data_IF_707418170355
#
_entry.id   IF_707418170355
#
_cell.length_a   1.000
_cell.length_b   1.000
_cell.length_c   1.000
_cell.angle_alpha   90.00
_cell.angle_beta   90.00
_cell.angle_gamma   90.00
#
_symmetry.space_group_name_H-M   'P 1'
#
loop_
_entity.id
_entity.type
_entity.pdbx_description
1 polymer ?
#
# COMPACT_ATOMS: atom_id res chain seq x y z
N UNK A 1 19.25 3.24 -5.53
CA UNK A 1 20.04 2.21 -4.97
C UNK A 1 19.59 1.31 -3.17
N UNK A 2 18.70 0.52 -3.28
CA UNK A 2 18.40 -0.36 -2.04
C UNK A 2 19.42 -1.17 -0.98
N UNK A 3 20.66 -1.42 -1.88
CA UNK A 3 21.66 -2.52 -1.64
C UNK A 3 21.21 -3.87 -1.64
N UNK A 4 20.19 -3.91 -2.45
CA UNK A 4 19.43 -5.09 -2.76
C UNK A 4 19.68 -5.54 -4.40
N UNK A 5 19.54 -6.86 -4.64
CA UNK A 5 19.68 -7.19 -6.24
C UNK A 5 18.87 -6.55 -7.31
N UNK A 6 17.80 -6.16 -7.10
CA UNK A 6 17.38 -5.66 -8.02
C UNK A 6 17.33 -4.27 -8.69
N UNK A 7 17.67 -3.34 -7.49
CA UNK A 7 18.48 -1.54 -7.85
C UNK A 7 20.02 -2.05 -8.28
N UNK A 8 20.40 -2.71 -7.88
CA UNK A 8 21.71 -2.80 -8.34
C UNK A 8 22.26 -3.71 -9.73
N UNK A 9 21.06 -4.28 -10.18
CA UNK A 9 20.73 -4.91 -12.18
C UNK A 9 20.02 -3.61 -12.53
N UNK A 10 19.38 -2.93 -12.12
CA UNK A 10 18.52 -1.56 -12.68
C UNK A 10 19.87 -0.62 -13.29
N UNK A 11 20.75 -0.37 -12.17
CA UNK A 11 22.02 0.36 -12.41
C UNK A 11 23.32 0.08 -13.48
N UNK A 12 23.25 -1.37 -13.00
CA UNK A 12 23.93 -2.31 -14.54
C UNK A 12 23.58 -1.95 -15.99
N UNK A 13 22.31 -2.63 -15.54
CA UNK A 13 21.52 -2.77 -17.20
C UNK A 13 21.42 -1.03 -17.95
N UNK A 14 21.33 -0.05 -17.15
CA UNK A 14 21.28 1.46 -17.53
C UNK A 14 23.10 1.72 -17.77
N UNK A 15 23.77 1.50 -17.54
CA UNK A 15 25.03 1.50 -17.77
C UNK A 15 24.84 0.72 -18.85
N UNK A 16 25.12 -0.27 -19.22
CA UNK A 16 24.92 -1.11 -20.57
C UNK A 16 24.63 -0.54 -21.55
N UNK A 17 23.27 -0.36 -21.67
CA UNK A 17 22.79 0.55 -22.38
C UNK A 17 23.34 2.01 -22.81
N UNK A 18 24.59 2.48 -22.32
CA UNK A 18 24.85 3.76 -22.89
C UNK A 18 24.61 4.80 -21.24
N UNK A 19 23.50 4.37 -20.62
CA UNK A 19 23.35 5.84 -19.44
C UNK A 19 24.19 5.52 -18.93
N UNK A 20 24.55 7.12 -18.48
CA UNK A 20 25.06 8.12 -17.07
C UNK A 20 24.36 7.66 -16.38
N UNK A 21 24.74 7.17 -15.04
CA UNK A 21 24.24 6.49 -13.78
C UNK A 21 24.69 7.18 -12.59
N UNK A 22 23.29 7.58 -11.84
CA UNK A 22 24.17 8.69 -10.77
C UNK A 22 23.21 7.38 -10.00
N UNK A 23 24.22 6.44 -8.71
CA UNK A 23 23.34 5.66 -7.94
C UNK A 23 22.84 6.93 -6.70
N UNK A 24 21.21 6.93 -5.65
CA UNK A 24 20.94 7.40 -4.84
C UNK A 24 20.69 6.37 -3.96
N UNK A 25 20.73 6.67 -2.63
CA UNK A 25 20.44 5.43 -1.72
C UNK A 25 19.62 6.67 -0.50
N UNK A 26 17.77 6.03 -0.02
CA UNK A 26 17.50 6.88 0.73
C UNK A 26 17.59 6.19 2.11
N UNK A 27 18.26 6.98 3.22
CA UNK A 27 18.64 6.51 4.58
C UNK A 27 17.23 6.78 5.57
N UNK A 28 16.22 6.08 5.27
CA UNK A 28 15.00 5.85 5.71
C UNK A 28 14.83 6.15 7.24
N UNK A 29 15.34 4.89 7.96
CA UNK A 29 15.53 4.73 9.85
C UNK A 29 16.73 4.12 10.14
N UNK A 30 16.78 4.81 10.70
CA UNK A 30 18.28 4.05 12.21
C UNK A 30 17.68 2.59 12.63
N UNK A 31 18.46 1.86 12.02
CA UNK A 31 17.93 0.28 12.37
C UNK A 31 18.41 -0.36 13.88
N UNK A 32 19.72 0.30 14.23
CA UNK A 32 19.96 0.01 15.78
C UNK A 32 18.75 1.17 16.72
N UNK A 33 18.30 1.74 15.96
CA UNK A 33 16.95 2.28 17.54
C UNK A 33 16.27 1.72 16.97
N UNK A 34 15.74 1.29 15.58
CA UNK A 34 14.66 0.16 15.51
C UNK A 34 14.41 -1.37 16.52
N UNK A 35 15.95 -1.52 16.71
CA UNK A 35 16.01 -3.31 17.05
C UNK A 35 16.31 -2.58 18.72
N UNK A 36 16.57 -1.17 19.32
CA UNK A 36 16.94 -0.87 20.88
C UNK A 36 18.35 -1.39 21.20
N UNK A 37 19.03 -1.35 19.74
CA UNK A 37 20.53 -1.63 20.05
C UNK A 37 21.29 -0.66 19.31
N UNK A 38 21.75 0.12 20.38
CA UNK A 38 22.78 1.53 19.73
C UNK A 38 23.99 0.94 19.25
N UNK A 39 24.14 1.40 18.15
CA UNK A 39 25.41 1.09 17.60
C UNK A 39 25.57 -0.33 16.59
N UNK A 40 24.45 -1.09 16.54
CA UNK A 40 24.41 -2.42 15.36
C UNK A 40 24.40 -1.89 14.34
N UNK A 41 24.81 -1.89 13.34
CA UNK A 41 25.12 -1.01 11.81
C UNK A 41 23.98 -2.51 10.82
N UNK A 42 23.08 -2.31 11.16
CA UNK A 42 22.41 -2.84 9.84
C UNK A 42 21.43 -1.78 8.54
N UNK A 43 21.45 -0.76 9.31
CA UNK A 43 20.68 0.11 7.67
C UNK A 43 22.38 0.51 7.29
N UNK A 44 23.28 0.49 7.87
CA UNK A 44 24.95 0.00 7.32
C UNK A 44 25.40 -1.00 5.89
N UNK A 45 24.74 -1.22 6.24
CA UNK A 45 25.33 -2.69 5.83
C UNK A 45 24.05 -2.72 4.21
N UNK A 46 22.78 -2.06 4.08
CA UNK A 46 22.71 -1.83 2.79
C UNK A 46 22.90 -0.76 2.20
N UNK A 47 23.27 0.27 2.99
CA UNK A 47 24.17 1.36 2.38
C UNK A 47 25.45 1.32 1.49
N UNK A 48 26.01 0.12 2.63
CA UNK A 48 27.34 -0.45 2.34
C UNK A 48 27.41 -1.32 0.91
N UNK A 49 26.75 -2.59 0.94
CA UNK A 49 26.14 -2.76 -0.24
C UNK A 49 25.79 -1.94 -1.19
N UNK A 50 25.20 -1.20 -1.31
CA UNK A 50 24.87 0.37 -2.39
C UNK A 50 26.21 0.42 -2.88
N UNK A 51 26.92 1.28 -2.12
CA UNK A 51 28.33 2.02 -2.50
C UNK A 51 29.52 1.28 -2.91
N UNK A 52 29.30 -0.63 -2.81
CA UNK A 52 30.61 -1.77 -3.26
C UNK A 52 29.64 -1.91 -4.68
N UNK A 53 28.35 -1.97 -4.74
CA UNK A 53 27.71 -1.95 -6.22
C UNK A 53 27.82 -0.79 -7.14
N UNK A 54 28.05 0.81 -6.41
CA UNK A 54 28.34 1.66 -7.36
C UNK A 54 29.84 1.68 -7.44
N UNK A 55 31.08 1.39 -6.47
CA UNK A 55 32.11 1.06 -6.81
C UNK A 55 32.44 0.16 -7.78
N UNK A 56 31.89 -0.93 -7.87
CA UNK A 56 31.93 -1.96 -9.29
C UNK A 56 31.86 -1.70 -10.09
N UNK A 57 30.78 -0.80 -10.63
CA UNK A 57 30.44 -0.32 -11.27
C UNK A 57 31.07 1.19 -11.99
N UNK A 58 31.32 1.55 -10.99
CA UNK A 58 32.27 2.58 -11.74
C UNK A 58 31.24 4.09 -11.37
N UNK A 59 30.04 3.80 -11.32
CA UNK A 59 29.18 5.03 -11.26
C UNK A 59 29.18 5.91 -9.76
N UNK A 60 28.46 7.13 -9.77
CA UNK A 60 28.69 8.40 -8.60
C UNK A 60 27.46 7.55 -7.96
N UNK A 61 27.89 7.95 -6.38
CA UNK A 61 26.52 7.35 -5.61
C UNK A 61 26.34 8.48 -4.15
N UNK A 62 25.35 8.95 -4.04
CA UNK A 62 25.13 9.95 -2.87
C UNK A 62 24.30 9.19 -2.17
N UNK A 63 24.06 8.86 -0.80
CA UNK A 63 23.53 8.74 0.51
C UNK A 63 22.64 10.12 1.23
N UNK A 64 21.31 9.72 0.86
CA UNK A 64 20.26 10.82 1.34
C UNK A 64 19.76 10.61 2.82
N UNK A 65 20.04 11.69 3.56
CA UNK A 65 19.19 11.44 5.19
C UNK A 65 17.82 11.73 4.89
N UNK A 66 17.06 10.74 5.06
CA UNK A 66 15.63 10.63 4.81
C UNK A 66 14.80 10.39 6.19
N UNK A 67 15.74 10.45 7.17
CA UNK A 67 15.03 9.34 8.92
C UNK A 67 14.05 10.46 8.77
N UNK A 68 14.42 11.62 9.24
CA UNK A 68 13.10 12.66 9.79
C UNK A 68 11.61 12.49 8.84
N UNK A 69 11.63 12.79 7.72
CA UNK A 69 10.74 13.05 6.68
C UNK A 69 9.82 11.24 6.16
N UNK A 70 10.97 10.36 6.25
CA UNK A 70 9.91 9.02 6.57
C UNK A 70 9.49 9.03 7.88
N UNK A 71 10.00 9.13 8.86
CA UNK A 71 9.47 9.14 10.38
C UNK A 71 7.66 9.98 10.25
N UNK A 72 7.90 11.01 10.19
CA UNK A 72 7.18 12.00 9.97
C UNK A 72 5.76 11.21 8.97
N UNK A 73 5.94 10.95 7.50
CA UNK A 73 5.07 10.48 6.45
C UNK A 73 4.64 9.50 6.42
N UNK A 74 5.41 8.43 6.76
CA UNK A 74 5.56 6.89 6.74
C UNK A 74 4.73 6.36 8.14
N UNK A 75 5.73 6.36 8.68
CA UNK A 75 5.80 5.61 10.11
C UNK A 75 4.54 6.02 11.05
N UNK A 76 4.34 7.66 10.73
CA UNK A 76 3.01 8.53 11.79
C UNK A 76 1.94 7.70 11.35
N UNK A 77 1.78 7.65 9.86
CA UNK A 77 0.76 7.71 9.06
C UNK A 77 0.11 6.13 9.09
N UNK A 78 1.24 5.24 9.41
CA UNK A 78 1.03 3.88 9.94
C UNK A 78 0.17 4.22 11.36
N UNK A 79 1.32 4.48 12.02
CA UNK A 79 0.64 4.31 13.53
C UNK A 79 -0.65 5.10 13.85
N UNK A 80 -0.74 5.99 13.05
CA UNK A 80 -2.08 6.66 12.92
C UNK A 80 -3.61 5.74 12.62
N UNK A 81 -2.85 5.36 11.44
CA UNK A 81 -3.92 4.66 10.75
C UNK A 81 -4.57 3.16 11.68
N UNK A 82 -3.51 2.35 12.09
CA UNK A 82 -3.70 1.52 13.04
C UNK A 82 -4.56 1.71 14.23
N UNK A 83 -3.84 3.09 14.74
CA UNK A 83 -4.89 3.36 16.15
C UNK A 83 -6.23 3.98 15.43
N UNK A 84 -6.86 4.06 14.58
CA UNK A 84 -8.06 4.37 13.69
C UNK A 84 -8.41 3.19 13.49
N UNK A 85 -8.21 2.25 13.86
CA UNK A 85 -8.82 0.62 13.14
C UNK A 85 -8.73 0.27 12.00
N UNK A 86 -7.47 0.65 11.21
CA UNK A 86 -7.39 1.04 9.79
C UNK A 86 -6.16 -0.26 9.53
N UNK A 87 -6.10 -0.91 8.21
CA UNK A 87 -4.89 -1.65 7.92
C UNK A 87 -3.89 -1.05 6.93
N UNK A 88 -3.33 -0.20 7.19
CA UNK A 88 -1.90 0.26 6.27
C UNK A 88 -1.37 -0.53 5.07
N UNK A 89 -1.03 -0.09 4.32
CA UNK A 89 0.03 -0.19 3.19
C UNK A 89 1.06 0.84 3.39
N UNK A 90 2.04 0.58 4.04
CA UNK A 90 3.34 1.92 4.35
C UNK A 90 3.90 2.25 2.87
N UNK A 91 4.29 0.77 2.26
CA UNK A 91 4.85 0.87 1.00
C UNK A 91 3.84 2.02 -0.18
N UNK A 92 3.16 1.73 -0.33
CA UNK A 92 2.42 2.70 -0.87
C UNK A 92 2.94 3.88 -0.94
N UNK A 93 2.79 4.59 0.70
CA UNK A 93 2.84 5.78 0.84
C UNK A 93 4.46 6.29 0.66
N UNK A 94 5.11 5.25 0.99
CA UNK A 94 6.93 5.05 0.62
C UNK A 94 6.70 5.61 -0.66
N UNK A 95 6.37 4.63 -1.78
CA UNK A 95 6.56 5.51 -2.98
C UNK A 95 6.31 6.39 -3.44
N UNK A 96 4.82 6.97 -2.96
CA UNK A 96 3.88 8.46 -3.72
C UNK A 96 4.32 8.84 -2.78
N UNK A 97 5.11 9.62 -1.51
CA UNK A 97 5.49 10.64 -0.80
C UNK A 97 7.14 10.46 -0.81
N UNK A 98 7.77 10.15 -0.80
CA UNK A 98 9.39 10.26 -0.41
C UNK A 98 9.82 9.53 -2.06
N UNK A 99 10.02 7.95 -2.80
CA UNK A 99 10.20 7.89 -3.78
C UNK A 99 9.58 9.04 -5.36
N UNK A 100 8.57 9.07 -5.51
CA UNK A 100 7.97 9.26 -6.12
C UNK A 100 7.49 10.81 -6.23
N UNK A 101 7.77 11.77 -5.28
CA UNK A 101 7.91 13.14 -4.93
C UNK A 101 8.85 13.54 -4.55
N UNK A 102 9.89 13.44 -3.40
CA UNK A 102 10.59 14.04 -3.15
C UNK A 102 11.73 13.51 -4.17
N UNK A 103 12.20 12.76 -4.86
CA UNK A 103 13.41 11.92 -4.49
C UNK A 103 13.12 12.41 -6.52
N UNK A 104 12.17 12.52 -6.82
CA UNK A 104 12.22 12.89 -8.40
C UNK A 104 12.82 14.51 -7.79
N UNK A 105 11.98 14.75 -7.20
CA UNK A 105 12.19 16.71 -7.06
C UNK A 105 14.03 16.75 -7.24
N UNK A 106 14.33 15.75 -6.33
CA UNK A 106 16.11 15.46 -6.53
C UNK A 106 16.87 15.18 -7.90
N UNK A 107 16.11 14.32 -8.40
CA UNK A 107 16.66 13.86 -9.44
C UNK A 107 16.59 15.12 -10.59
N UNK A 108 15.56 15.49 -10.79
CA UNK A 108 15.56 17.08 -11.59
C UNK A 108 16.18 17.98 -11.12
N UNK A 109 16.64 18.22 -9.83
CA UNK A 109 17.84 19.09 -9.24
C UNK A 109 19.19 18.36 -9.74
N UNK A 110 19.29 17.01 -9.92
CA UNK A 110 20.54 16.55 -10.28
C UNK A 110 20.20 16.46 -12.01
N UNK A 111 19.47 16.31 -13.10
CA UNK A 111 19.74 17.60 -14.54
C UNK A 111 19.54 15.83 -14.69
N UNK A 112 18.93 15.09 -14.22
CA UNK A 112 18.49 13.61 -15.02
C UNK A 112 17.43 13.12 -15.69
N UNK A 113 17.36 12.83 -16.57
CA UNK A 113 16.32 12.44 -17.41
C UNK A 113 15.36 11.83 -17.08
N UNK A 114 15.53 10.45 -16.03
CA UNK A 114 14.51 9.55 -15.82
C UNK A 114 15.38 9.35 -14.32
N UNK A 115 14.34 9.08 -13.48
CA UNK A 115 14.11 8.08 -11.95
C UNK A 115 13.85 6.83 -12.53
N UNK A 116 15.16 5.66 -12.42
CA UNK A 116 14.84 4.53 -12.47
C UNK A 116 14.38 3.82 -11.36
N UNK A 117 13.77 2.39 -11.06
CA UNK A 117 13.83 1.83 -9.90
C UNK A 117 13.37 0.45 -10.11
N UNK A 118 13.83 -0.64 -9.45
CA UNK A 118 14.21 -1.62 -9.26
C UNK A 118 12.39 -2.44 -9.38
N UNK A 119 11.78 -2.03 -9.09
CA UNK A 119 10.06 -2.45 -8.91
C UNK A 119 9.85 -3.72 -10.51
N UNK A 120 8.82 -4.52 -10.18
CA UNK A 120 8.70 -5.44 -11.00
C UNK A 120 7.34 -4.57 -11.82
N UNK A 121 7.34 -4.11 -12.65
CA UNK A 121 6.20 -3.49 -13.39
C UNK A 121 6.51 -2.90 -14.56
N UNK A 122 5.50 -3.12 -15.51
CA UNK A 122 5.84 -2.25 -16.84
C UNK A 122 5.13 -0.98 -17.01
N UNK A 123 6.37 -0.01 -18.08
CA UNK A 123 5.73 1.05 -18.24
C UNK A 123 5.67 1.05 -19.89
N UNK A 124 4.16 1.45 -20.15
CA UNK A 124 4.73 1.81 -21.91
C UNK A 124 3.86 2.59 -22.40
N UNK A 125 4.00 3.11 -23.73
CA UNK A 125 3.72 4.62 -23.77
C UNK A 125 2.48 3.83 -24.87
N UNK A 126 1.46 4.61 -24.22
CA UNK A 126 -0.16 4.59 -24.62
C UNK A 126 -0.50 6.28 -25.14
N UNK A 127 -1.90 6.00 -25.94
CA UNK A 127 -1.74 7.19 -26.74
C UNK A 127 -2.06 8.36 -26.42
N UNK A 128 -2.18 8.90 -24.86
CA UNK A 128 -2.20 10.13 -24.10
C UNK A 128 -1.07 10.33 -23.23
N UNK A 129 -0.39 9.45 -22.98
CA UNK A 129 1.28 9.06 -21.82
C UNK A 129 1.21 8.18 -21.56
N UNK A 130 2.03 7.70 -20.41
CA UNK A 130 2.72 6.53 -20.34
C UNK A 130 1.50 5.44 -19.76
N UNK A 131 1.33 4.12 -19.76
CA UNK A 131 0.44 3.42 -19.29
C UNK A 131 1.36 2.36 -18.26
N UNK A 132 0.66 1.91 -17.01
CA UNK A 132 1.17 1.12 -16.11
C UNK A 132 0.64 -0.59 -16.47
N UNK A 133 1.33 -1.39 -16.58
CA UNK A 133 1.34 -2.09 -16.48
C UNK A 133 1.56 -3.54 -15.70
N UNK A 134 0.83 -4.78 -15.32
CA UNK A 134 1.65 -5.64 -14.66
C UNK A 134 2.89 -6.12 -14.76
N UNK A 135 3.78 -6.34 -14.10
CA UNK A 135 4.84 -7.32 -14.46
C UNK A 135 4.82 -8.69 -15.01
N UNK A 136 5.68 -9.07 -16.10
CA UNK A 136 5.95 -10.40 -16.31
C UNK A 136 5.91 -11.36 -15.52
N UNK A 137 6.45 -11.18 -14.87
CA UNK A 137 6.47 -12.05 -13.17
C UNK A 137 5.34 -12.12 -12.43
N UNK A 138 3.89 -12.64 -12.55
CA UNK A 138 3.79 -12.64 -11.74
C UNK A 138 3.10 -12.48 -10.14
N UNK A 139 4.27 -13.66 -9.82
CA UNK A 139 4.43 -13.28 -8.33
C UNK A 139 5.69 -12.75 -7.57
N UNK A 140 6.05 -11.75 -8.54
CA UNK A 140 6.60 -10.19 -8.73
C UNK A 140 6.48 -9.26 -8.64
N UNK A 141 5.01 -9.19 -9.04
CA UNK A 141 3.99 -8.02 -9.47
C UNK A 141 3.66 -6.75 -8.52
N UNK A 142 3.97 -5.96 -8.87
CA UNK A 142 4.21 -5.14 -7.75
C UNK A 142 3.75 -3.57 -7.99
N UNK A 143 2.48 -4.40 -9.06
CA UNK A 143 1.48 -3.05 -9.39
C UNK A 143 0.53 -2.66 -8.09
N UNK A 144 0.08 -3.47 -7.32
CA UNK A 144 -0.51 -3.56 -6.14
C UNK A 144 0.02 -2.33 -4.83
N UNK A 145 1.74 -1.71 -5.07
CA UNK A 145 1.80 -0.94 -4.20
C UNK A 145 2.17 0.37 -5.13
N UNK A 146 1.96 0.17 -6.49
CA UNK A 146 2.08 1.21 -7.50
C UNK A 146 0.85 2.44 -8.01
N UNK A 147 -0.27 1.83 -7.51
CA UNK A 147 -1.53 2.07 -7.65
C UNK A 147 -1.75 3.80 -7.85
N UNK A 148 -1.14 4.56 -6.75
CA UNK A 148 -0.86 5.67 -6.28
C UNK A 148 -0.01 6.98 -7.23
N UNK A 149 0.39 6.32 -8.32
CA UNK A 149 1.60 6.74 -9.05
C UNK A 149 0.77 7.88 -10.09
N UNK A 150 0.83 8.86 -10.13
CA UNK A 150 0.13 9.97 -11.21
C UNK A 150 1.16 9.57 -12.37
N UNK A 151 0.22 10.19 -13.49
CA UNK A 151 0.81 10.21 -14.78
C UNK A 151 1.79 10.96 -14.78
N UNK A 152 1.62 12.26 -14.21
CA UNK A 152 2.74 12.84 -14.43
C UNK A 152 4.20 12.48 -13.73
N UNK A 153 3.94 11.44 -12.85
CA UNK A 153 4.68 11.20 -12.19
C UNK A 153 5.68 10.02 -12.74
N UNK A 154 4.90 8.85 -13.48
CA UNK A 154 4.51 8.37 -14.49
C UNK A 154 5.77 8.34 -15.97
N UNK A 155 5.51 9.59 -16.01
CA UNK A 155 6.52 10.39 -17.46
C UNK A 155 7.72 10.74 -16.93
N UNK A 156 7.89 10.39 -15.66
CA UNK A 156 9.85 10.29 -15.42
C UNK A 156 10.24 9.31 -15.05
N UNK A 157 9.63 8.17 -15.03
CA UNK A 157 9.82 6.72 -13.95
C UNK A 157 10.34 5.74 -14.80
N UNK A 158 11.27 4.96 -15.00
CA UNK A 158 11.71 3.84 -15.84
C UNK A 158 10.94 2.58 -14.59
N UNK A 159 10.94 1.35 -15.23
CA UNK A 159 10.93 0.26 -14.60
C UNK A 159 11.58 -0.95 -15.14
N UNK A 160 13.16 -0.99 -15.46
CA UNK A 160 13.73 -1.69 -16.26
C UNK A 160 13.03 -3.32 -16.35
N UNK A 161 12.84 -4.13 -15.00
CA UNK A 161 12.51 -5.23 -14.29
C UNK A 161 11.37 -5.72 -14.80
N UNK A 162 10.49 -4.97 -15.36
CA UNK A 162 9.12 -5.04 -15.37
C UNK A 162 9.11 -6.53 -16.72
N UNK A 163 9.75 -6.28 -17.44
CA UNK A 163 9.81 -7.49 -18.44
C UNK A 163 10.64 -8.98 -18.07
N UNK A 164 11.26 -9.06 -16.77
CA UNK A 164 12.12 -10.02 -16.43
C UNK A 164 11.86 -10.69 -15.19
N UNK A 165 11.69 -12.09 -15.14
CA UNK A 165 11.66 -12.75 -13.99
C UNK A 165 12.89 -12.35 -12.92
N UNK A 166 12.53 -12.75 -11.88
CA UNK A 166 13.02 -12.89 -11.00
C UNK A 166 14.56 -13.94 -10.92
N UNK A 167 14.52 -14.87 -11.81
CA UNK A 167 15.74 -15.55 -11.55
C UNK A 167 16.75 -15.00 -12.61
N UNK A 168 15.97 -14.74 -13.92
CA UNK A 168 16.69 -13.83 -14.81
C UNK A 168 17.41 -12.53 -14.49
N UNK A 169 17.04 -12.22 -13.54
CA UNK A 169 17.50 -10.60 -12.59
C UNK A 169 18.97 -11.03 -11.67
N UNK A 170 18.53 -12.01 -10.78
CA UNK A 170 19.71 -12.96 -10.65
C UNK A 170 20.61 -13.84 -11.16
N UNK A 171 20.30 -13.63 -12.32
CA UNK A 171 21.81 -14.39 -13.61
C UNK A 171 22.19 -12.95 -13.97
N UNK A 172 21.55 -11.98 -14.56
CA UNK A 172 22.27 -10.88 -14.55
C UNK A 172 22.89 -10.23 -13.44
N UNK A 173 22.53 -10.05 -12.56
CA UNK A 173 23.43 -10.10 -11.00
C UNK A 173 24.74 -10.40 -11.39
N UNK A 174 24.60 -11.61 -11.56
CA UNK A 174 26.30 -12.57 -11.50
C UNK A 174 26.75 -12.55 -12.90
N UNK A 175 26.18 -12.22 -13.67
CA UNK A 175 26.87 -12.05 -14.66
C UNK A 175 27.60 -10.57 -15.45
N UNK A 176 27.12 -9.82 -14.23
CA UNK A 176 27.70 -8.45 -14.44
C UNK A 176 28.79 -8.35 -12.86
N UNK A 177 28.81 -9.45 -12.02
CA UNK A 177 29.60 -9.60 -11.13
C UNK A 177 29.25 -8.91 -9.61
N UNK A 178 28.14 -8.61 -9.36
CA UNK A 178 27.40 -7.75 -8.46
C UNK A 178 27.81 -8.53 -7.18
N UNK A 179 28.48 -7.82 -6.05
CA UNK A 179 28.33 -8.42 -5.00
C UNK A 179 27.40 -8.98 -3.89
N UNK A 180 26.08 -8.29 -4.68
CA UNK A 180 24.60 -8.63 -3.58
C UNK A 180 24.03 -9.92 -4.55
N UNK A 181 24.56 -10.88 -5.92
CA UNK A 181 24.22 -11.50 -6.41
C UNK A 181 22.77 -12.71 -5.77
N UNK A 182 23.65 -12.69 -5.27
CA UNK A 182 23.07 -14.31 -4.11
C UNK A 182 22.11 -13.28 -2.54
N UNK A 183 21.89 -12.15 -2.52
CA UNK A 183 21.37 -11.71 -1.22
C UNK A 183 19.95 -11.88 -1.28
N UNK A 184 19.36 -12.16 -0.05
CA UNK A 184 17.85 -12.62 -0.23
C UNK A 184 17.07 -11.33 -0.30
N UNK A 185 16.04 -11.40 -0.66
CA UNK A 185 14.99 -10.14 -0.90
C UNK A 185 14.51 -10.03 0.33
N UNK A 186 13.85 -8.46 0.69
CA UNK A 186 13.38 -8.39 2.10
C UNK A 186 11.58 -8.95 1.74
N UNK A 187 11.75 -9.32 3.02
CA UNK A 187 10.02 -10.28 2.74
C UNK A 187 9.26 -9.07 3.94
N UNK A 188 9.49 -8.16 4.69
CA UNK A 188 8.67 -7.40 5.57
C UNK A 188 8.76 -6.15 5.02
N UNK A 189 7.78 -5.46 6.10
CA UNK A 189 7.73 -3.94 6.46
C UNK A 189 9.21 -3.33 6.80
N UNK A 190 9.76 -2.81 5.65
CA UNK A 190 11.59 -2.38 6.12
C UNK A 190 11.54 -1.88 7.83
N UNK A 191 10.63 -0.75 8.31
CA UNK A 191 11.01 -0.26 9.28
C UNK A 191 10.05 -0.84 10.56
N UNK A 192 9.58 -2.42 10.34
CA UNK A 192 8.94 -3.68 11.81
C UNK A 192 10.26 -4.73 11.31
N UNK A 193 10.83 -4.32 13.06
CA UNK A 193 11.52 -5.44 13.07
C UNK A 193 10.92 -6.72 13.09
N UNK A 194 11.78 -7.75 12.81
CA UNK A 194 11.08 -9.16 13.23
C UNK A 194 8.97 -9.43 13.41
N UNK A 195 8.38 -8.59 12.74
CA UNK A 195 7.04 -8.88 12.46
C UNK A 195 6.28 -8.10 13.46
N UNK A 196 7.02 -7.72 14.69
CA UNK A 196 6.18 -6.83 15.89
C UNK A 196 5.91 -5.64 15.16
N UNK A 197 4.96 -5.17 14.43
CA UNK A 197 4.65 -4.06 14.45
C UNK A 197 3.46 -3.16 15.46
N UNK A 198 3.17 -3.83 16.11
CA UNK A 198 2.29 -3.13 17.94
C UNK A 198 3.54 -2.71 18.29
N UNK A 199 4.91 -2.91 18.96
CA UNK A 199 5.67 -1.94 19.13
C UNK A 199 6.21 -0.92 18.91
N UNK A 200 5.98 -0.60 17.08
CA UNK A 200 6.43 0.25 16.40
C UNK A 200 5.17 1.48 16.91
N UNK A 201 4.00 1.20 16.69
CA UNK A 201 2.76 1.49 16.78
C UNK A 201 3.35 2.42 18.37
N UNK A 202 3.28 1.75 19.63
CA UNK A 202 3.25 2.09 20.78
C UNK A 202 4.32 3.15 21.59
N UNK A 203 5.75 2.89 20.27
CA UNK A 203 7.06 4.15 20.21
C UNK A 203 6.58 5.17 19.82
N UNK A 204 5.40 4.92 18.67
CA UNK A 204 4.88 6.52 17.94
C UNK A 204 4.00 6.97 18.48
N UNK A 205 2.82 6.31 19.23
CA UNK A 205 2.05 6.61 19.78
C UNK A 205 1.48 5.95 20.86
N UNK A 206 2.66 6.47 21.87
CA UNK A 206 2.47 6.15 23.21
C UNK A 206 0.68 6.22 23.84
N UNK A 207 0.06 4.95 24.25
CA UNK A 207 -1.38 4.90 24.66
C UNK A 207 -2.37 4.85 23.65
N UNK A 208 -1.69 4.25 22.22
CA UNK A 208 -2.52 3.50 21.47
C UNK A 208 -2.80 2.14 21.72
N UNK A 209 -2.39 1.27 22.83
CA UNK A 209 -3.18 0.11 23.19
C UNK A 209 -4.12 0.34 24.42
N UNK A 210 -5.11 0.89 24.36
CA UNK A 210 -6.19 1.22 25.14
C UNK A 210 -7.01 0.00 25.38
N UNK A 211 -7.24 -0.72 26.95
CA UNK A 211 -8.40 -2.00 26.75
C UNK A 211 -9.13 -1.73 26.53
N UNK A 212 -10.59 -2.69 25.63
CA UNK A 212 -12.16 -2.41 25.40
C UNK A 212 -12.50 -3.56 25.58
N UNK A 213 -13.86 -3.62 24.74
CA UNK A 213 -13.96 -5.11 24.73
C UNK A 213 -14.26 -5.47 23.14
N UNK A 214 -14.37 -6.76 23.93
CA UNK A 214 -14.37 -7.64 22.21
C UNK A 214 -16.30 -8.13 22.56
N UNK A 215 -16.41 -7.82 21.11
CA UNK A 215 -17.95 -7.74 20.89
C UNK A 215 -18.06 -8.54 19.96
N UNK A 216 -19.72 -9.84 20.12
CA UNK A 216 -19.95 -10.39 19.27
C UNK A 216 -21.14 -9.38 18.25
N UNK A 217 -21.18 -9.88 16.79
CA UNK A 217 -21.90 -9.38 15.51
C UNK A 217 -23.35 -8.89 15.76
N UNK A 218 -23.60 -9.91 17.19
CA UNK A 218 -25.21 -9.40 17.69
C UNK A 218 -24.98 -8.62 18.82
N UNK A 219 -23.86 -8.04 19.44
CA UNK A 219 -24.17 -7.28 20.43
C UNK A 219 -23.52 -7.79 21.93
N UNK A 220 -23.34 -8.99 21.80
CA UNK A 220 -22.96 -9.87 23.11
C UNK A 220 -21.74 -9.07 23.39
N UNK A 221 -21.26 -9.27 25.25
CA UNK A 221 -19.50 -8.56 24.77
C UNK A 221 -19.21 -10.33 24.99
N UNK A 222 -18.05 -10.32 24.77
CA UNK A 222 -17.37 -12.13 24.95
C UNK A 222 -16.14 -11.97 25.55
N UNK A 223 -15.55 -10.64 25.73
CA UNK A 223 -13.96 -10.85 26.35
C UNK A 223 -13.77 -9.27 26.37
N UNK A 224 -12.40 -9.29 26.53
CA UNK A 224 -11.73 -8.13 26.73
C UNK A 224 -10.67 -8.22 25.77
N UNK A 225 -10.00 -7.06 25.38
CA UNK A 225 -8.57 -7.11 24.54
C UNK A 225 -7.68 -5.91 25.34
N UNK A 226 -6.43 -5.63 24.98
CA UNK A 226 -5.50 -5.12 25.52
C UNK A 226 -5.36 -3.73 24.62
N UNK A 227 -6.12 -3.29 23.51
CA UNK A 227 -5.95 -2.88 22.51
C UNK A 227 -6.29 -3.03 21.38
N UNK A 228 -7.01 -2.13 20.51
CA UNK A 228 -7.49 -2.49 19.15
C UNK A 228 -6.35 -3.11 17.84
N UNK A 229 -5.34 -2.26 18.63
CA UNK A 229 -4.01 -2.15 17.21
C UNK A 229 -3.15 -3.67 17.39
N UNK A 230 -4.22 -4.75 18.61
CA UNK A 230 -3.18 -5.98 18.39
C UNK A 230 -4.36 -6.69 17.38
N UNK A 231 -5.26 -6.31 16.63
CA UNK A 231 -6.12 -7.02 16.06
C UNK A 231 -6.02 -6.76 14.43
N UNK A 232 -6.41 -7.32 13.51
CA UNK A 232 -6.25 -7.21 11.72
C UNK A 232 -7.96 -7.94 11.35
N UNK A 233 -8.51 -7.26 11.12
CA UNK A 233 -9.82 -7.83 10.12
C UNK A 233 -9.14 -9.18 9.29
N UNK A 234 -10.28 -9.87 9.46
CA UNK A 234 -9.88 -11.39 9.19
C UNK A 234 -9.22 -12.15 10.53
N UNK A 235 -8.68 -11.68 11.36
CA UNK A 235 -7.81 -12.55 12.17
C UNK A 235 -8.58 -13.43 12.64
N UNK A 236 -8.39 -14.79 12.71
CA UNK A 236 -9.16 -15.85 13.59
C UNK A 236 -8.25 -16.03 15.25
N UNK A 237 -6.59 -16.24 14.89
CA UNK A 237 -6.12 -16.76 16.15
C UNK A 237 -5.78 -15.03 17.16
N UNK A 238 -5.56 -16.27 18.21
CA UNK A 238 -5.38 -15.10 19.22
C UNK A 238 -6.34 -13.83 19.91
N UNK A 239 -7.49 -14.25 19.64
CA UNK A 239 -8.57 -13.72 20.37
C UNK A 239 -9.44 -14.09 21.57
N UNK A 240 -8.43 -15.14 21.95
CA UNK A 240 -8.55 -15.36 23.43
C UNK A 240 -9.94 -15.93 23.84
N UNK A 241 -10.80 -15.99 23.32
CA UNK A 241 -12.39 -16.40 23.27
C UNK A 241 -12.84 -17.64 23.05
N UNK A 242 -13.03 -18.62 23.95
CA UNK A 242 -13.32 -19.91 23.53
C UNK A 242 -14.86 -19.98 23.28
N UNK A 243 -14.85 -21.38 22.41
CA UNK A 243 -16.46 -21.65 21.76
C UNK A 243 -16.73 -22.51 20.97
N UNK A 244 -17.71 -23.29 20.54
CA UNK A 244 -17.40 -24.38 19.42
C UNK A 244 -17.07 -24.11 18.38
N UNK A 245 -17.43 -22.72 18.02
CA UNK A 245 -17.44 -22.17 16.72
C UNK A 245 -16.29 -20.93 16.76
N UNK A 246 -15.31 -21.30 15.36
CA UNK A 246 -14.02 -20.04 15.02
C UNK A 246 -14.62 -19.34 15.08
N UNK A 247 -14.55 -17.88 15.48
CA UNK A 247 -14.84 -16.53 15.26
C UNK A 247 -13.58 -15.96 14.68
N UNK A 248 -14.05 -14.67 14.11
CA UNK A 248 -13.17 -13.87 13.00
C UNK A 248 -13.51 -12.32 13.48
N UNK A 249 -12.17 -11.69 13.26
CA UNK A 249 -12.61 -10.12 13.28
C UNK A 249 -13.15 -9.86 12.26
N UNK A 250 -14.34 -9.18 12.47
CA UNK A 250 -15.22 -8.36 10.89
C UNK A 250 -14.57 -7.07 11.22
N UNK A 251 -14.80 -6.27 12.20
CA UNK A 251 -14.57 -4.80 12.56
C UNK A 251 -13.79 -4.18 13.44
N UNK A 252 -12.78 -3.44 13.18
CA UNK A 252 -12.08 -2.68 14.79
C UNK A 252 -13.26 -1.14 14.85
N UNK A 253 -13.28 -0.75 15.75
CA UNK A 253 -14.57 0.43 16.12
C UNK A 253 -13.49 1.07 17.26
N UNK A 254 -12.72 1.53 16.97
CA UNK A 254 -11.29 2.82 17.48
C UNK A 254 -12.39 3.51 18.82
N UNK A 255 -13.07 4.53 17.83
CA UNK A 255 -13.98 5.50 18.56
C UNK A 255 -14.78 4.68 20.13
N UNK A 256 -14.80 3.10 20.20
CA UNK A 256 -15.75 2.93 21.27
C UNK A 256 -14.64 1.73 21.66
N UNK A 257 -13.75 1.91 21.25
CA UNK A 257 -12.49 1.04 21.56
C UNK A 257 -12.97 -0.48 21.46
N UNK A 258 -13.46 -0.82 20.61
CA UNK A 258 -14.19 -2.60 20.25
C UNK A 258 -13.50 -2.91 19.00
N UNK A 259 -13.39 -4.48 19.83
CA UNK A 259 -12.94 -5.72 18.12
C UNK A 259 -14.40 -6.09 18.05
N UNK A 260 -14.78 -6.08 17.10
CA UNK A 260 -16.07 -7.03 16.47
C UNK A 260 -15.76 -7.98 15.84
N UNK A 261 -16.36 -9.54 16.71
CA UNK A 261 -15.98 -10.53 15.99
C UNK A 261 -17.35 -11.12 15.40
N UNK A 262 -17.36 -12.46 14.44
CA UNK A 262 -18.28 -12.94 14.01
C UNK A 262 -17.93 -14.07 13.18
N UNK A 263 -18.86 -14.83 13.10
CA UNK A 263 -18.23 -15.85 12.10
C UNK A 263 -18.32 -15.38 10.53
N UNK A 264 -17.31 -16.49 9.85
CA UNK A 264 -16.58 -16.04 8.73
C UNK A 264 -17.70 -15.41 7.84
N UNK A 265 -18.92 -15.78 7.48
CA UNK A 265 -19.78 -15.39 6.54
C UNK A 265 -20.02 -13.49 7.05
N UNK A 266 -19.39 -13.17 8.19
CA UNK A 266 -19.64 -12.09 8.51
C UNK A 266 -18.59 -10.98 7.43
N UNK A 267 -17.77 -11.78 7.41
CA UNK A 267 -16.42 -10.92 6.51
C UNK A 267 -17.08 -10.93 4.92
N UNK A 268 -17.97 -11.64 4.69
CA UNK A 268 -17.49 -11.44 3.04
C UNK A 268 -18.62 -9.74 2.86
N UNK A 269 -17.84 -9.34 1.70
CA UNK A 269 -18.15 -8.46 1.45
C UNK A 269 -18.34 -8.05 -0.22
N UNK A 270 -19.42 -7.18 -0.65
CA UNK A 270 -19.70 -7.05 -2.22
C UNK A 270 -20.00 -6.08 -2.53
N UNK A 271 -19.53 -4.71 -1.64
CA UNK A 271 -19.69 -3.46 -2.19
C UNK A 271 -18.06 -3.09 -1.31
N UNK A 272 -17.68 -1.73 -2.21
CA UNK A 272 -16.35 -1.03 -1.18
C UNK A 272 -16.55 0.15 -1.93
N UNK A 273 -16.22 0.60 -0.51
CA UNK A 273 -16.36 2.17 -1.33
C UNK A 273 -14.44 2.73 -1.25
N UNK A 274 -14.38 3.65 -1.82
CA UNK A 274 -13.04 3.83 -2.95
C UNK A 274 -12.75 5.57 -2.13
N UNK A 275 -11.78 5.87 -1.46
CA UNK A 275 -11.50 7.47 -1.27
C UNK A 275 -10.13 7.32 -2.45
N UNK A 276 -10.13 8.93 -2.45
CA UNK A 276 -8.56 9.50 -2.88
C UNK A 276 -8.08 8.67 -4.39
N UNK A 277 -9.34 8.69 -5.24
CA UNK A 277 -8.94 7.31 -6.44
C UNK A 277 -8.25 8.21 -7.13
N UNK A 278 -6.94 7.66 -7.86
CA UNK A 278 -5.95 7.55 -8.40
C UNK A 278 -6.26 6.74 -10.29
N UNK A 279 -7.12 7.74 -10.71
CA UNK A 279 -7.39 7.36 -12.17
C UNK A 279 -6.51 7.79 -13.06
N UNK A 280 -5.88 6.33 -14.17
CA UNK A 280 -5.11 6.22 -14.99
C UNK A 280 -5.32 5.79 -16.53
N UNK A 281 -6.73 5.56 -16.20
CA UNK A 281 -6.98 5.04 -17.77
C UNK A 281 -7.98 6.54 -18.58
N UNK A 282 -7.92 6.18 -19.43
CA UNK A 282 -8.06 7.36 -20.77
C UNK A 282 -9.45 8.03 -20.52
N UNK A 283 -10.27 7.26 -20.60
CA UNK A 283 -11.78 7.60 -20.17
C UNK A 283 -12.15 7.75 -19.11
N UNK A 284 -13.10 8.70 -18.62
CA UNK A 284 -13.66 8.42 -17.15
C UNK A 284 -14.60 7.23 -16.54
N UNK A 285 -14.60 7.21 -15.44
CA UNK A 285 -15.80 6.02 -15.12
C UNK A 285 -16.93 6.59 -15.35
N UNK A 286 -17.43 5.58 -15.66
CA UNK A 286 -18.82 5.74 -16.89
C UNK A 286 -19.93 5.20 -15.39
N UNK A 287 -20.95 6.49 -15.48
CA UNK A 287 -22.02 6.90 -14.67
C UNK A 287 -22.85 5.30 -14.60
N UNK A 288 -23.00 4.39 -15.64
CA UNK A 288 -23.52 3.14 -15.93
C UNK A 288 -22.92 2.12 -15.13
N UNK A 289 -21.53 2.74 -14.66
CA UNK A 289 -20.74 1.28 -13.97
C UNK A 289 -19.98 0.77 -15.42
N UNK A 290 -18.23 0.38 -14.98
CA UNK A 290 -17.79 -0.04 -16.35
C UNK A 290 -17.45 -1.84 -15.60
N UNK A 291 -16.87 -2.50 -16.07
CA UNK A 291 -16.01 -3.87 -15.69
C UNK A 291 -15.26 -3.69 -15.70
N UNK A 292 -14.57 -4.24 -14.57
CA UNK A 292 -12.91 -3.64 -14.45
C UNK A 292 -12.46 -5.09 -13.58
N UNK A 293 -11.12 -5.75 -13.68
CA UNK A 293 -10.71 -6.85 -12.85
C UNK A 293 -10.10 -5.70 -11.37
N UNK A 294 -10.17 -6.02 -10.06
CA UNK A 294 -9.65 -5.46 -9.15
C UNK A 294 -8.87 -6.73 -8.39
N UNK A 295 -7.95 -5.94 -7.73
CA UNK A 295 -7.14 -6.68 -6.18
C UNK A 295 -7.05 -5.90 -4.92
N UNK A 296 -7.69 -6.79 -4.08
CA UNK A 296 -8.12 -6.12 -2.54
C UNK A 296 -6.79 -6.43 -1.46
N UNK A 297 -6.06 -7.08 -1.77
CA UNK A 297 -4.93 -7.66 -1.34
C UNK A 297 -3.69 -7.78 -1.80
N UNK A 298 -2.57 -7.38 -2.13
CA UNK A 298 -1.43 -7.99 -2.42
C UNK A 298 -1.12 -8.84 -2.84
N UNK A 299 -1.32 -10.17 -1.93
CA UNK A 299 -1.61 -11.54 -2.39
C UNK A 299 -2.45 -12.01 -3.00
N UNK A 300 -3.79 -11.39 -3.30
CA UNK A 300 -5.14 -12.15 -4.03
C UNK A 300 -4.39 -12.04 -5.66
N UNK A 301 -5.13 -12.71 -6.30
CA UNK A 301 -5.40 -12.42 -7.94
C UNK A 301 -6.38 -11.18 -7.82
N UNK A 302 -6.58 -11.37 -9.17
CA UNK A 302 -7.60 -10.11 -9.45
C UNK A 302 -8.95 -10.85 -9.71
N UNK A 303 -10.18 -10.46 -9.21
CA UNK A 303 -11.46 -10.76 -9.81
C UNK A 303 -12.24 -9.74 -10.28
N UNK A 304 -13.38 -9.92 -10.97
CA UNK A 304 -14.39 -9.18 -11.73
C UNK A 304 -14.71 -9.01 -10.78
N UNK A 305 -15.39 -7.32 -11.28
CA UNK A 305 -15.72 -6.25 -10.26
C UNK A 305 -16.64 -5.36 -11.56
N UNK A 306 -17.67 -4.46 -11.04
CA UNK A 306 -18.00 -3.08 -11.40
C UNK A 306 -18.03 -2.24 -10.86
N UNK A 307 -17.40 -1.24 -11.64
CA UNK A 307 -16.96 0.20 -11.22
C UNK A 307 -17.57 0.82 -10.94
N UNK A 308 -17.84 1.88 -10.19
CA UNK A 308 -18.98 3.22 -10.59
C UNK A 308 -18.14 4.29 -10.16
N UNK A 309 -18.89 5.96 -10.22
CA UNK A 309 -17.90 6.88 -9.88
C UNK A 309 -19.24 7.30 -8.92
N UNK A 310 -18.10 7.72 -7.73
CA UNK A 310 -18.90 8.70 -6.57
C UNK A 310 -18.59 9.88 -6.36
N UNK A 311 -19.10 10.61 -5.40
CA UNK A 311 -19.23 12.11 -4.95
C UNK A 311 -17.40 12.14 -4.52
N UNK A 312 -17.40 11.20 -3.86
CA UNK A 312 -15.93 11.30 -3.10
C UNK A 312 -14.99 10.76 -3.24
N UNK A 313 -15.25 9.86 -4.76
CA UNK A 313 -13.84 8.18 -5.02
C UNK A 313 -14.77 7.87 -5.91
N UNK A 314 -14.45 5.81 -5.67
CA UNK A 314 -15.59 5.60 -6.64
C UNK A 314 -16.44 4.49 -5.32
N UNK A 315 -17.21 3.68 -5.92
CA UNK A 315 -17.59 2.48 -5.40
C UNK A 315 -17.52 1.08 -6.67
N UNK A 316 -17.28 -0.01 -6.28
CA UNK A 316 -16.87 -1.30 -6.49
C UNK A 316 -17.74 -2.29 -6.07
N UNK A 317 -18.57 -3.16 -6.87
CA UNK A 317 -19.31 -3.88 -7.22
C UNK A 317 -18.37 -5.49 -7.22
N UNK A 318 -18.15 -6.42 -6.18
CA UNK A 318 -17.39 -7.30 -6.62
C UNK A 318 -18.40 -9.04 -6.88
N UNK A 319 -17.93 -9.52 -8.00
CA UNK A 319 -19.11 -10.23 -8.51
C UNK A 319 -19.45 -11.25 -7.35
N UNK A 320 -18.47 -11.99 -7.52
CA UNK A 320 -18.28 -13.21 -6.20
C UNK A 320 -18.25 -12.71 -4.83
N UNK A 321 -17.98 -11.44 -4.62
CA UNK A 321 -17.51 -10.57 -2.90
C UNK A 321 -16.07 -11.25 -2.50
N UNK A 322 -15.77 -10.77 -1.60
CA UNK A 322 -14.70 -10.94 -1.09
C UNK A 322 -14.41 -11.15 0.35
N UNK A 323 -13.81 -11.77 1.09
CA UNK A 323 -14.03 -12.07 2.39
C UNK A 323 -12.63 -11.80 3.38
N UNK A 324 -13.21 -10.56 4.43
CA UNK A 324 -12.07 -9.52 5.20
C UNK A 324 -11.17 -8.40 4.65
N UNK A 325 -12.09 -8.00 3.68
CA UNK A 325 -11.75 -6.65 3.10
C UNK A 325 -11.53 -5.58 3.90
N UNK A 326 -10.36 -5.29 4.22
CA UNK A 326 -10.09 -4.22 5.33
C UNK A 326 -10.31 -2.83 4.67
N UNK A 327 -10.96 -2.34 5.76
CA UNK A 327 -10.25 -0.33 5.48
C UNK A 327 -8.99 -0.06 5.64
N UNK A 328 -8.18 0.62 4.33
CA UNK A 328 -6.84 1.36 4.86
C UNK A 328 -6.09 0.53 3.75
N UNK A 329 -6.67 -0.70 3.73
CA UNK A 329 -5.89 -1.45 2.62
C UNK A 329 -6.28 -0.53 0.98
N UNK A 330 -5.49 -0.99 0.02
CA UNK A 330 -5.60 -0.40 -1.37
C UNK A 330 -7.25 -1.25 -2.09
N UNK A 331 -7.83 -0.80 -3.07
CA UNK A 331 -8.38 -1.33 -4.25
C UNK A 331 -7.93 -0.68 -5.59
N UNK A 332 -6.74 -1.97 -6.13
CA UNK A 332 -5.92 -1.66 -7.26
C UNK A 332 -6.98 -2.15 -8.56
N UNK A 333 -7.14 -1.54 -9.34
CA UNK A 333 -7.89 -1.65 -10.84
C UNK A 333 -7.59 -1.86 -11.61
N UNK A 334 -7.96 -2.80 -12.12
CA UNK A 334 -7.12 -3.75 -13.49
C UNK A 334 -8.17 -3.70 -14.76
N UNK A 335 -7.64 -3.53 -16.38
CA UNK A 335 -8.51 -3.85 -17.52
C UNK A 335 -9.21 -4.67 -17.56
N UNK A 336 -8.24 -6.09 -16.92
CA UNK A 336 -9.10 -7.42 -17.28
C UNK A 336 -8.45 -7.91 -15.98
N UNK A 337 -8.67 -9.62 -15.81
CA UNK A 337 -8.51 -10.36 -14.80
C UNK A 337 -6.80 -11.04 -15.66
N UNK A 338 -6.64 -10.82 -17.07
CA UNK A 338 -5.38 -11.60 -17.42
C UNK A 338 -3.90 -11.50 -16.88
N UNK A 339 -2.97 -12.04 -16.89
CA UNK A 339 -1.67 -11.27 -16.88
C UNK A 339 -1.01 -10.36 -17.74
N UNK A 340 -0.33 -9.54 -17.07
CA UNK A 340 -0.13 -8.32 -17.54
C UNK A 340 -1.14 -7.48 -18.15
N UNK A 341 -2.06 -7.23 -17.18
CA UNK A 341 -3.54 -6.44 -17.46
C UNK A 341 -2.97 -4.88 -17.15
N UNK A 342 -3.66 -3.92 -17.87
CA UNK A 342 -2.93 -2.50 -17.66
C UNK A 342 -3.49 -2.27 -16.36
N UNK A 343 -2.71 -1.43 -15.37
CA UNK A 343 -3.06 -0.33 -14.33
C UNK A 343 -4.24 0.11 -14.62
N UNK A 344 -5.58 0.53 -14.59
CA UNK A 344 -6.40 1.56 -14.36
C UNK A 344 -5.93 2.69 -13.49
N UNK A 345 -5.67 2.45 -12.06
CA UNK A 345 -5.52 2.77 -11.49
C UNK A 345 -5.55 2.04 -10.18
N UNK A 346 -6.71 3.02 -8.93
CA UNK A 346 -6.77 2.70 -7.45
C UNK A 346 -7.23 3.45 -6.49
N UNK A 347 -7.75 3.11 -5.26
CA UNK A 347 -8.07 3.79 -4.32
C UNK A 347 -7.82 3.53 -3.05
N UNK A 348 -7.86 3.80 -1.87
CA UNK A 348 -7.86 3.38 -0.55
C UNK A 348 -9.04 3.06 0.03
N UNK A 349 -9.34 1.83 0.64
CA UNK A 349 -10.71 0.99 0.87
C UNK A 349 -11.19 2.05 2.21
N UNK A 350 -12.26 2.78 2.14
CA UNK A 350 -12.85 3.01 3.27
C UNK A 350 -13.67 2.37 3.94
N UNK A 351 -14.78 1.90 3.06
CA UNK A 351 -15.71 0.93 3.74
C UNK A 351 -15.94 -0.51 3.03
N UNK A 352 -16.17 -1.94 3.47
CA UNK A 352 -16.85 -2.72 3.11
C UNK A 352 -18.20 -3.41 3.30
N UNK A 353 -18.63 -3.24 2.90
CA UNK A 353 -20.34 -3.85 2.83
C UNK A 353 -20.30 -5.07 2.46
N UNK A 354 -21.24 -5.73 2.91
CA UNK A 354 -22.31 -7.13 2.69
C UNK A 354 -23.18 -6.64 1.22
N UNK A 355 -23.71 -7.54 0.62
CA UNK A 355 -24.51 -7.64 -0.54
C UNK A 355 -25.67 -6.36 -0.29
N UNK A 356 -26.87 -6.76 0.76
CA UNK A 356 -27.77 -6.23 1.51
C UNK A 356 -27.88 -4.99 1.37
N UNK A 357 -26.07 -4.25 1.93
CA UNK A 357 -25.71 -3.27 2.82
C UNK A 357 -25.45 -1.99 1.23
N UNK A 358 -26.28 -1.62 0.15
CA UNK A 358 -25.70 -0.78 -0.87
C UNK A 358 -25.39 0.36 -0.48
N UNK A 359 -24.53 1.50 -1.03
CA UNK A 359 -24.01 2.33 -0.51
C UNK A 359 -24.66 3.68 -0.33
N UNK A 360 -26.20 3.50 -1.57
CA UNK A 360 -26.70 4.35 -1.77
C UNK A 360 -27.99 4.50 -0.79
N UNK A 361 -28.34 3.11 -0.21
CA UNK A 361 -29.04 3.22 0.77
C UNK A 361 -28.67 4.14 2.10
N UNK A 362 -27.39 4.62 2.20
CA UNK A 362 -26.73 5.35 3.64
C UNK A 362 -27.20 6.70 3.33
N UNK A 363 -27.27 7.37 1.90
CA UNK A 363 -27.25 8.61 1.41
C UNK A 363 -28.99 9.09 2.12
N UNK A 364 -29.38 8.41 2.26
CA UNK A 364 -31.01 8.82 1.91
C UNK A 364 -31.55 8.85 4.07
N UNK A 365 -30.31 8.65 4.62
CA UNK A 365 -30.74 8.90 6.14
C UNK A 365 -30.22 10.01 6.88
N UNK A 366 -29.26 10.71 5.97
CA UNK A 366 -28.65 12.07 6.92
C UNK A 366 -29.35 13.35 6.24
N UNK A 367 -30.20 13.22 5.28
CA UNK A 367 -31.20 14.60 5.08
C UNK A 367 -32.43 14.68 5.79
N UNK A 368 -33.01 13.22 6.39
CA UNK A 368 -34.47 13.39 6.95
C UNK A 368 -33.94 14.19 8.49
N UNK A 369 -32.90 14.52 8.71
CA UNK A 369 -33.04 15.40 10.29
C UNK A 369 -32.81 17.03 10.69
N UNK A 370 -32.95 17.71 9.13
CA UNK A 370 -32.76 18.97 9.67
C UNK A 370 -34.20 19.50 9.19
N UNK A 371 -34.93 19.50 9.35
CA UNK A 371 -36.38 20.46 9.01
C UNK A 371 -36.20 21.71 10.20
N UNK A 372 -35.24 22.80 9.64
CA UNK A 372 -35.55 24.21 10.53
C UNK A 372 -36.81 24.51 10.98
N UNK A 373 -37.52 25.15 12.38
CA UNK A 373 -38.32 25.73 12.32
C UNK A 373 -38.57 27.33 11.74
N UNK A 374 -39.19 27.30 10.85
CA UNK A 374 -40.00 28.70 10.21
C UNK A 374 -40.24 29.65 11.55
N UNK A 375 -39.22 30.67 11.70
CA UNK A 375 -39.65 31.56 12.62
C UNK A 375 -40.17 32.41 11.54
N UNK A 376 -41.86 32.64 11.77
CA UNK A 376 -42.84 33.85 11.33
C UNK A 376 -41.90 35.31 11.58
N UNK A 377 -42.60 36.07 10.63
CA UNK A 377 -42.21 37.22 10.47
C UNK A 377 -43.35 37.89 10.58
N UNK A 378 -43.87 38.81 11.95
CA UNK A 378 -45.01 39.54 12.48
C UNK A 378 -44.25 40.68 12.24
N UNK A 379 -44.88 41.77 11.69
CA UNK A 379 -44.84 42.76 11.71
C UNK A 379 -44.77 44.21 12.68
N UNK A 380 -43.71 44.96 12.18
CA UNK A 380 -44.27 46.17 12.59
C UNK A 380 -43.13 47.19 11.49
#
# INVERSE_FOLDING_TARGET
MSGGVDSSVVAALLQQQGCEVIGVTLQLYDHGEAVGRRGTCCAGQDIYDARRVADRLGIAHYVLDYEQRFRATVMQSFADSYAAGRTPIPCVVCNQQIKFHDLLTTARELEADTLATGHYIELRQGPIGPELYRARDAERDQSYFLFATTRAQLAWLSFPLGGYSKAEVRDLARSFGLPVADKSDSQDICFVPQGRYTSVIERLKPGAAEAGDIVHVDGRVLGRHAGIINYTIGQRRGLGIPGPRPLFVVRLDAAKRQVVVGPRESLHAHWITLRNVNWLADEPISTGGMTVAVRVRSTSPPQLATLFPSADGARVLLHDGEYGVAAGQACVLYADAADRARVLGGGWIERALSRSDRPDAMAGSAEQGRSLPHVGNEGR
#
